data_IF_173874650042
#
_entry.id   IF_173874650042
#
_cell.length_a   1.000
_cell.length_b   1.000
_cell.length_c   1.000
_cell.angle_alpha   90.00
_cell.angle_beta   90.00
_cell.angle_gamma   90.00
#
_symmetry.space_group_name_H-M   'P 1'
#
loop_
_entity.id
_entity.type
_entity.pdbx_description
1 polymer ?
#
# COMPACT_ATOMS: atom_id res chain seq x y z
N UNK A 1 17.84 12.63 -0.70
CA UNK A 1 17.51 11.04 -0.76
C UNK A 1 17.73 9.66 -0.20
N UNK A 2 19.11 10.04 -0.81
CA UNK A 2 20.17 8.54 -0.04
C UNK A 2 19.88 8.91 1.28
N UNK A 3 19.58 9.82 2.06
CA UNK A 3 19.78 9.79 3.71
C UNK A 3 18.96 9.19 4.04
N UNK A 4 17.62 8.91 3.55
CA UNK A 4 15.83 9.47 3.75
C UNK A 4 15.90 7.48 3.44
N UNK A 5 16.38 6.91 2.91
CA UNK A 5 16.63 5.76 2.24
C UNK A 5 17.38 4.70 3.27
N UNK A 6 18.32 5.61 3.71
CA UNK A 6 19.25 4.81 5.05
C UNK A 6 18.57 5.46 6.31
N UNK A 7 17.95 6.07 6.68
CA UNK A 7 17.48 6.41 7.99
C UNK A 7 15.92 5.66 8.83
N UNK A 8 15.28 5.17 6.97
CA UNK A 8 14.18 4.72 7.65
C UNK A 8 14.02 3.39 8.11
N UNK A 9 13.44 2.71 8.97
CA UNK A 9 13.94 1.55 9.61
C UNK A 9 12.81 0.22 8.63
N UNK A 10 11.95 0.64 8.44
CA UNK A 10 10.92 -0.33 7.22
C UNK A 10 12.11 -0.28 6.53
N UNK A 11 12.41 -0.03 6.00
CA UNK A 11 13.42 -0.49 4.35
C UNK A 11 14.11 -1.37 4.80
N UNK A 12 14.14 -2.80 3.98
CA UNK A 12 15.01 -3.99 4.63
C UNK A 12 16.43 -3.87 3.64
N UNK A 13 17.14 -4.55 4.76
CA UNK A 13 19.10 -4.57 4.78
C UNK A 13 19.04 -4.44 3.14
N UNK A 14 18.42 -5.71 2.43
CA UNK A 14 18.65 -6.28 1.00
C UNK A 14 18.76 -4.83 -0.14
N UNK A 15 17.44 -3.94 0.40
CA UNK A 15 17.48 -2.89 -0.63
C UNK A 15 18.38 -1.67 -0.35
N UNK A 16 18.50 -1.57 0.89
CA UNK A 16 19.29 -0.61 1.41
C UNK A 16 20.74 -0.86 0.61
N UNK A 17 21.53 -2.16 0.42
CA UNK A 17 22.76 -2.78 -0.16
C UNK A 17 22.35 -2.29 -1.52
N UNK A 18 21.52 -3.07 -2.49
CA UNK A 18 20.88 -2.44 -3.47
C UNK A 18 21.29 -1.44 -4.09
N UNK A 19 20.63 -0.19 -3.29
CA UNK A 19 20.82 0.80 -3.32
C UNK A 19 22.06 1.59 -3.36
N UNK A 20 22.59 1.15 -2.20
CA UNK A 20 24.16 2.01 -2.23
C UNK A 20 24.98 1.59 -3.25
N UNK A 21 25.20 0.20 -3.86
CA UNK A 21 25.38 -0.63 -4.93
C UNK A 21 25.34 0.11 -6.07
N UNK A 22 24.01 0.58 -6.44
CA UNK A 22 23.54 1.34 -7.35
C UNK A 22 24.26 2.89 -7.74
N UNK A 23 24.64 3.54 -6.39
CA UNK A 23 24.81 4.74 -6.41
C UNK A 23 26.30 4.49 -6.32
N UNK A 24 27.18 3.65 -5.44
CA UNK A 24 28.79 3.03 -6.49
C UNK A 24 28.94 3.45 -7.60
N UNK A 25 27.83 2.46 -8.13
CA UNK A 25 28.18 1.89 -9.93
C UNK A 25 27.99 3.32 -10.63
N UNK A 26 26.68 4.27 -10.37
CA UNK A 26 26.79 5.41 -10.78
C UNK A 26 27.99 6.45 -10.57
N UNK A 27 28.86 6.51 -9.81
CA UNK A 27 29.55 7.28 -8.53
C UNK A 27 30.81 6.71 -9.42
N UNK A 28 31.39 5.34 -9.68
CA UNK A 28 32.46 4.74 -10.14
C UNK A 28 32.57 5.19 -11.75
N UNK A 29 31.36 4.66 -12.17
CA UNK A 29 31.43 5.13 -13.69
C UNK A 29 31.91 7.00 -14.07
N UNK A 30 31.00 7.41 -13.66
CA UNK A 30 31.00 9.02 -13.81
C UNK A 30 32.93 9.40 -13.27
N UNK A 31 33.69 8.92 -12.65
CA UNK A 31 34.85 9.08 -12.26
C UNK A 31 35.67 8.57 -13.48
N UNK A 32 35.35 7.35 -13.66
CA UNK A 32 36.40 6.84 -14.79
C UNK A 32 35.91 7.59 -16.61
N UNK A 33 35.21 8.64 -16.51
CA UNK A 33 35.80 9.56 -17.69
C UNK A 33 35.20 8.86 -19.04
N UNK A 34 34.05 7.91 -18.95
CA UNK A 34 32.51 7.22 -19.64
C UNK A 34 33.11 8.07 -21.08
N UNK A 35 33.50 7.42 -22.58
CA UNK A 35 32.89 8.32 -23.42
C UNK A 35 31.75 8.18 -24.00
N UNK A 36 31.31 8.79 -24.84
CA UNK A 36 29.93 9.52 -25.43
C UNK A 36 29.31 8.08 -25.90
N UNK A 37 30.16 7.26 -26.29
CA UNK A 37 29.51 5.89 -26.92
C UNK A 37 29.12 4.74 -25.88
N UNK A 38 30.18 4.79 -24.88
CA UNK A 38 29.93 4.19 -23.74
C UNK A 38 28.58 4.42 -23.16
N UNK A 39 28.61 5.74 -22.62
CA UNK A 39 27.27 6.65 -21.89
C UNK A 39 26.03 6.27 -22.69
N UNK A 40 26.00 6.11 -24.16
CA UNK A 40 24.87 5.47 -24.94
C UNK A 40 24.37 4.31 -23.97
N UNK A 41 25.55 3.57 -24.29
CA UNK A 41 24.84 1.89 -24.06
C UNK A 41 24.95 1.57 -22.62
N UNK A 42 25.02 2.45 -21.54
CA UNK A 42 25.04 2.45 -20.32
C UNK A 42 23.54 2.67 -20.31
N UNK A 43 23.18 4.00 -21.10
CA UNK A 43 22.05 4.51 -21.15
C UNK A 43 20.80 3.39 -21.66
N UNK A 44 20.70 2.67 -22.35
CA UNK A 44 20.60 1.95 -23.32
C UNK A 44 19.79 0.62 -21.87
N UNK A 45 20.76 0.03 -21.15
CA UNK A 45 20.84 -1.25 -20.73
C UNK A 45 20.00 -0.90 -19.81
N UNK A 46 20.10 0.55 -18.96
CA UNK A 46 19.47 0.84 -17.74
C UNK A 46 18.08 1.07 -17.65
N UNK A 47 17.56 1.68 -19.19
CA UNK A 47 16.13 2.11 -19.74
C UNK A 47 15.38 0.56 -20.00
N UNK A 48 16.54 -0.47 -20.76
CA UNK A 48 15.73 -1.69 -20.61
C UNK A 48 15.81 -2.56 -19.41
N UNK A 49 16.67 -2.59 -18.72
CA UNK A 49 16.36 -2.73 -17.10
C UNK A 49 14.97 -2.21 -16.26
N UNK A 50 14.78 -1.12 -16.73
CA UNK A 50 13.69 0.12 -15.68
C UNK A 50 12.62 -0.96 -16.53
N UNK A 51 12.46 -0.99 -17.61
CA UNK A 51 11.34 -1.47 -18.30
C UNK A 51 11.46 -2.78 -18.14
N UNK A 52 12.15 -3.75 -17.94
CA UNK A 52 12.13 -4.85 -17.67
C UNK A 52 11.22 -5.43 -15.91
N UNK A 53 12.11 -4.10 -15.49
CA UNK A 53 11.17 -3.92 -13.94
C UNK A 53 9.67 -3.74 -13.78
N UNK A 54 9.62 -2.73 -14.65
CA UNK A 54 7.90 -2.41 -14.91
C UNK A 54 7.15 -3.56 -14.99
N UNK A 55 7.42 -4.12 -15.84
CA UNK A 55 6.66 -5.19 -16.60
C UNK A 55 6.69 -6.70 -15.51
N UNK A 56 7.45 -6.45 -15.41
CA UNK A 56 7.46 -7.88 -13.92
C UNK A 56 6.70 -7.35 -12.74
N UNK A 57 6.78 -5.90 -12.27
CA UNK A 57 5.76 -5.36 -11.40
C UNK A 57 4.22 -5.35 -11.87
N UNK A 58 4.13 -5.33 -13.59
CA UNK A 58 2.82 -5.24 -13.47
C UNK A 58 2.11 -7.11 -13.64
N UNK A 59 2.61 -7.73 -14.21
CA UNK A 59 2.88 -8.96 -14.54
C UNK A 59 2.58 -9.82 -13.04
N UNK A 60 3.15 -9.05 -11.66
CA UNK A 60 3.38 -9.64 -10.64
C UNK A 60 1.73 -8.97 -9.89
N UNK A 61 1.63 -7.82 -10.39
CA UNK A 61 0.19 -7.20 -10.08
C UNK A 61 -1.31 -7.84 -10.29
N UNK A 62 -0.94 -8.55 -11.57
CA UNK A 62 -2.16 -9.03 -12.29
C UNK A 62 -1.78 -10.56 -11.65
N UNK A 63 -0.85 -11.12 -11.53
CA UNK A 63 -0.79 -12.67 -10.85
C UNK A 63 -1.28 -12.69 -9.35
N UNK A 64 -0.83 -11.61 -8.81
CA UNK A 64 -1.72 -11.73 -7.25
C UNK A 64 -3.15 -11.42 -6.84
N UNK A 65 -3.70 -10.48 -8.18
CA UNK A 65 -5.22 -10.35 -8.27
C UNK A 65 -5.84 -11.66 -8.56
N UNK A 66 -5.24 -11.97 -9.64
CA UNK A 66 -6.37 -13.29 -10.15
C UNK A 66 -5.87 -14.28 -9.21
N UNK A 67 -5.02 -14.53 -8.12
CA UNK A 67 -4.49 -15.91 -7.51
C UNK A 67 -5.16 -15.68 -5.96
N UNK A 68 -5.59 -14.10 -5.52
CA UNK A 68 -6.70 -13.80 -4.21
C UNK A 68 -7.87 -14.45 -4.66
N UNK A 69 -8.50 -13.40 -5.97
CA UNK A 69 -10.11 -14.08 -6.20
C UNK A 69 -9.89 -15.58 -6.42
N UNK A 70 -8.75 -16.18 -7.21
CA UNK A 70 -9.08 -17.99 -7.06
C UNK A 70 -9.13 -18.31 -5.65
N UNK A 71 -8.39 -17.57 -4.47
CA UNK A 71 -8.05 -18.67 -3.61
C UNK A 71 -9.87 -17.71 -2.80
N UNK A 72 -10.21 -16.74 -2.70
CA UNK A 72 -11.40 -16.38 -2.11
C UNK A 72 -12.51 -16.66 -2.61
N UNK A 73 -12.30 -17.19 -3.94
CA UNK A 73 -13.56 -18.22 -4.71
C UNK A 73 -13.56 -19.91 -3.54
N UNK A 74 -12.86 -20.41 -3.37
CA UNK A 74 -13.10 -21.41 -2.30
C UNK A 74 -13.84 -21.44 -1.26
N UNK A 75 -13.87 -19.59 -0.83
CA UNK A 75 -14.67 -19.50 0.47
C UNK A 75 -16.05 -18.68 0.69
N UNK A 76 -16.34 -19.30 -0.97
CA UNK A 76 -17.33 -18.41 -1.95
C UNK A 76 -17.61 -16.94 -1.47
N UNK A 77 -16.83 -16.50 -1.34
CA UNK A 77 -16.72 -14.67 -1.39
C UNK A 77 -16.65 -13.70 -2.50
N UNK A 78 -18.06 -13.37 -2.98
CA UNK A 78 -18.30 -12.32 -4.24
C UNK A 78 -17.11 -11.09 -4.39
N UNK A 79 -16.41 -11.10 -4.81
CA UNK A 79 -15.37 -10.01 -4.65
C UNK A 79 -16.30 -9.00 -5.97
N UNK A 80 -15.87 -7.51 -5.33
CA UNK A 80 -16.93 -6.77 -6.33
C UNK A 80 -16.26 -5.76 -6.97
N UNK A 81 -15.21 -5.20 -6.11
CA UNK A 81 -13.61 -4.22 -6.38
C UNK A 81 -12.49 -4.66 -5.44
N UNK A 82 -11.28 -4.19 -6.27
CA UNK A 82 -10.19 -4.72 -5.84
C UNK A 82 -9.45 -3.89 -5.80
N UNK A 83 -8.03 -3.75 -4.86
CA UNK A 83 -7.35 -2.86 -5.32
C UNK A 83 -5.40 -3.55 -4.60
N UNK A 84 -4.67 -3.54 -5.51
CA UNK A 84 -3.47 -4.06 -5.46
C UNK A 84 -2.27 -3.16 -5.20
N UNK A 85 -2.00 -3.10 -3.26
CA UNK A 85 -0.96 -2.14 -3.13
C UNK A 85 0.84 -2.51 -3.38
N UNK A 86 1.88 -2.20 -3.55
CA UNK A 86 2.82 -2.73 -3.50
C UNK A 86 3.25 -2.84 -1.76
N UNK A 87 3.98 -3.68 -1.44
CA UNK A 87 4.32 -3.48 -0.14
C UNK A 87 5.83 -2.80 -0.22
N UNK A 88 5.75 -2.05 1.23
CA UNK A 88 7.34 -1.24 0.92
C UNK A 88 8.06 -1.78 0.60
N UNK A 89 9.35 -1.86 -0.12
CA UNK A 89 10.42 -1.97 -0.33
C UNK A 89 10.35 -3.80 -0.97
N UNK A 90 9.31 -3.95 -0.87
CA UNK A 90 8.98 -5.70 -1.28
C UNK A 90 8.69 -5.81 -2.45
N UNK A 91 9.20 -6.44 -3.84
CA UNK A 91 9.07 -6.53 -5.22
C UNK A 91 7.83 -7.81 -4.70
N UNK A 92 8.39 -8.61 -4.20
CA UNK A 92 7.94 -9.95 -3.77
C UNK A 92 6.39 -10.01 -2.76
N UNK A 93 6.12 -9.37 -2.63
CA UNK A 93 4.72 -9.21 -1.75
C UNK A 93 3.88 -8.37 -2.08
N UNK A 94 2.64 -8.50 -2.33
CA UNK A 94 1.80 -7.60 -2.05
C UNK A 94 0.31 -7.96 -1.55
N UNK A 95 -0.07 -6.00 -0.90
CA UNK A 95 -1.46 -6.72 -0.01
C UNK A 95 -2.29 -6.04 -1.41
N UNK A 96 -3.21 -7.02 -1.18
CA UNK A 96 -5.04 -7.21 -2.63
C UNK A 96 -5.98 -6.34 -1.02
N UNK A 97 -6.84 -5.82 -1.41
CA UNK A 97 -7.49 -5.15 -0.78
C UNK A 97 -8.89 -5.19 -1.37
N UNK A 98 -9.59 -6.32 -1.06
CA UNK A 98 -11.00 -6.71 -2.02
C UNK A 98 -12.06 -6.20 -1.29
N UNK A 99 -13.29 -5.57 -1.78
CA UNK A 99 -14.37 -5.92 -1.39
C UNK A 99 -15.78 -6.66 -1.79
N UNK A 100 -16.45 -7.33 -0.92
CA UNK A 100 -17.39 -8.24 -1.16
C UNK A 100 -18.53 -7.47 -0.76
N UNK A 101 -20.00 -8.24 -0.97
CA UNK A 101 -21.27 -7.25 -0.57
C UNK A 101 -21.33 -6.54 0.85
N UNK A 102 -20.31 -7.27 1.79
CA UNK A 102 -20.41 -6.72 3.17
C UNK A 102 -19.03 -6.73 3.86
N UNK A 103 -18.55 -6.94 3.12
CA UNK A 103 -16.37 -6.70 4.16
C UNK A 103 -15.81 -6.44 2.88
N UNK A 104 -15.11 -5.54 3.97
CA UNK A 104 -13.12 -5.58 3.48
C UNK A 104 -12.57 -6.72 3.52
N UNK A 105 -11.57 -7.24 2.92
CA UNK A 105 -10.63 -8.40 2.89
C UNK A 105 -9.06 -7.92 2.57
N UNK A 106 -8.38 -7.87 3.23
CA UNK A 106 -6.87 -7.05 3.17
C UNK A 106 -5.91 -8.98 3.16
N UNK A 107 -5.44 -9.17 2.17
CA UNK A 107 -4.91 -10.50 1.76
C UNK A 107 -3.39 -9.81 1.39
N UNK A 108 -2.62 -10.74 2.10
CA UNK A 108 -0.88 -10.44 2.15
C UNK A 108 -1.06 -11.97 1.19
N UNK A 109 -0.65 -11.14 -0.35
CA UNK A 109 0.35 -12.17 -1.19
C UNK A 109 2.02 -12.29 -1.37
N UNK A 110 2.30 -13.40 -1.20
CA UNK A 110 3.69 -13.44 -1.17
C UNK A 110 3.92 -14.61 -2.26
N UNK A 111 4.99 -13.81 -3.43
CA UNK A 111 5.14 -15.14 -4.65
C UNK A 111 6.08 -15.98 -4.18
N UNK A 112 6.92 -16.04 -3.11
CA UNK A 112 7.84 -17.09 -2.99
C UNK A 112 7.50 -17.18 -0.86
N UNK A 113 7.69 -18.72 -0.30
CA UNK A 113 7.07 -19.05 0.54
C UNK A 113 6.04 -20.01 0.71
N UNK A 114 5.84 -20.78 1.78
CA UNK A 114 4.91 -22.39 1.57
C UNK A 114 3.18 -21.60 2.15
N UNK A 115 3.30 -20.34 2.65
CA UNK A 115 1.92 -19.61 2.71
C UNK A 115 1.96 -18.41 1.58
N UNK A 116 1.04 -18.61 0.45
CA UNK A 116 1.00 -17.93 -0.51
C UNK A 116 0.04 -16.26 -0.18
N UNK A 117 -1.22 -16.69 0.65
CA UNK A 117 -2.20 -16.11 0.55
C UNK A 117 -2.63 -16.32 2.23
N UNK A 118 -2.76 -15.00 3.07
CA UNK A 118 -2.89 -14.96 4.43
C UNK A 118 -3.44 -13.66 4.39
N UNK A 119 -4.82 -13.28 5.18
CA UNK A 119 -5.57 -12.36 5.53
C UNK A 119 -4.01 -11.44 6.37
N UNK A 120 -4.23 -10.06 5.95
CA UNK A 120 -3.30 -9.30 6.88
C UNK A 120 -4.35 -9.01 7.95
N UNK A 121 -5.05 -8.85 7.97
CA UNK A 121 -5.86 -8.78 9.40
C UNK A 121 -7.62 -9.37 8.98
N UNK A 122 -8.23 -9.57 10.24
CA UNK A 122 -9.69 -10.06 9.87
C UNK A 122 -10.41 -9.30 9.08
N UNK A 123 -11.30 -10.23 8.07
CA UNK A 123 -12.55 -9.26 7.28
C UNK A 123 -12.89 -8.31 7.77
N UNK A 124 -13.28 -6.83 7.81
CA UNK A 124 -14.23 -6.39 8.23
C UNK A 124 -15.30 -5.48 7.95
N UNK A 125 -15.87 -5.70 8.52
CA UNK A 125 -17.49 -5.51 8.44
C UNK A 125 -17.45 -3.91 7.35
N UNK A 126 -18.02 -3.56 6.59
CA UNK A 126 -18.66 -2.38 5.01
C UNK A 126 -19.82 -1.58 6.48
N UNK A 127 -19.09 -0.76 6.86
CA UNK A 127 -19.79 0.15 7.86
C UNK A 127 -20.75 1.42 7.07
N UNK A 128 -22.40 1.32 7.12
CA UNK A 128 -22.82 2.45 6.28
C UNK A 128 -23.01 3.65 7.30
N UNK A 129 -22.33 4.75 7.20
CA UNK A 129 -22.73 5.84 8.06
C UNK A 129 -23.70 6.23 9.15
N UNK A 130 -24.02 5.84 9.98
CA UNK A 130 -25.07 6.45 11.14
C UNK A 130 -24.92 8.52 11.30
N UNK A 131 -25.69 8.41 11.87
CA UNK A 131 -26.01 10.19 12.41
C UNK A 131 -24.82 10.68 13.12
N UNK A 132 -23.76 10.25 13.34
CA UNK A 132 -22.92 10.57 14.19
C UNK A 132 -21.62 10.45 13.13
N UNK A 133 -21.66 9.13 12.61
CA UNK A 133 -20.60 9.57 11.32
C UNK A 133 -21.08 9.86 10.44
N UNK A 134 -22.25 10.35 9.81
CA UNK A 134 -22.56 11.44 8.77
C UNK A 134 -22.01 13.02 9.26
N UNK A 135 -22.50 13.24 10.44
CA UNK A 135 -22.14 14.37 10.76
C UNK A 135 -20.22 14.95 10.83
N UNK A 136 -19.54 13.95 11.46
CA UNK A 136 -18.68 13.97 10.84
C UNK A 136 -17.83 14.13 10.21
N UNK A 137 -18.33 12.83 9.07
CA UNK A 137 -18.21 13.43 7.23
C UNK A 137 -18.35 14.73 6.73
N UNK A 138 -19.51 15.27 7.07
CA UNK A 138 -19.37 16.89 6.88
C UNK A 138 -18.80 18.00 7.45
N UNK A 139 -17.72 17.41 8.50
CA UNK A 139 -16.82 18.64 8.74
C UNK A 139 -15.90 19.19 7.64
N UNK A 140 -15.83 20.23 7.56
CA UNK A 140 -14.95 20.93 6.43
C UNK A 140 -13.84 20.87 6.54
N UNK A 141 -13.27 20.95 7.78
CA UNK A 141 -12.02 20.10 8.26
C UNK A 141 -11.25 19.02 7.33
N UNK A 142 -11.99 18.23 7.20
CA UNK A 142 -11.87 16.82 6.77
C UNK A 142 -12.28 16.93 5.14
N UNK A 143 -12.89 17.65 4.42
CA UNK A 143 -13.47 17.18 3.53
C UNK A 143 -12.30 16.69 2.48
N UNK A 144 -11.07 17.29 2.58
CA UNK A 144 -10.13 16.81 1.58
C UNK A 144 -9.93 14.99 1.74
N UNK A 145 -9.85 14.63 3.08
CA UNK A 145 -9.33 13.77 3.23
C UNK A 145 -10.82 12.46 2.92
N UNK A 146 -12.08 13.19 3.22
CA UNK A 146 -13.26 12.47 2.61
C UNK A 146 -13.54 12.59 0.70
N UNK A 147 -12.83 13.63 -0.08
CA UNK A 147 -12.62 13.20 -1.29
C UNK A 147 -11.95 12.06 -1.42
N UNK A 148 -10.78 12.10 -1.08
CA UNK A 148 -9.74 11.20 -1.43
C UNK A 148 -10.03 9.57 -1.07
N UNK A 149 -10.97 9.55 0.11
CA UNK A 149 -10.87 8.23 0.42
C UNK A 149 -11.52 7.29 -0.23
N UNK A 150 -10.94 6.09 -0.05
CA UNK A 150 -11.56 4.89 -1.05
C UNK A 150 -12.40 3.63 -0.47
N UNK A 151 -11.52 3.44 0.62
CA UNK A 151 -12.60 2.07 1.25
C UNK A 151 -12.36 2.74 2.95
N UNK A 152 -13.59 3.41 3.50
CA UNK A 152 -13.67 3.94 4.51
C UNK A 152 -13.73 2.90 5.90
N UNK A 153 -13.13 2.90 6.86
CA UNK A 153 -13.55 1.93 8.21
C UNK A 153 -14.19 3.18 8.88
N UNK A 154 -14.76 3.22 9.87
CA UNK A 154 -15.07 3.65 10.89
C UNK A 154 -15.00 3.37 11.76
N UNK A 155 -14.60 4.39 13.30
CA UNK A 155 -14.91 4.18 14.50
C UNK A 155 -15.33 5.20 15.75
N UNK A 156 -16.13 5.00 16.16
CA UNK A 156 -16.84 5.37 17.60
C UNK A 156 -16.25 5.61 18.66
N UNK A 157 -15.65 6.58 18.92
CA UNK A 157 -15.51 6.40 20.84
C UNK A 157 -16.04 7.55 21.42
N UNK A 158 -16.93 6.91 22.40
CA UNK A 158 -17.08 7.85 23.25
C UNK A 158 -16.18 8.54 24.44
N UNK A 159 -16.98 10.13 23.93
CA UNK A 159 -15.91 10.84 25.10
C UNK A 159 -17.18 11.42 26.24
N UNK A 160 -16.25 12.35 27.64
CA UNK A 160 -17.16 12.69 28.60
C UNK A 160 -18.10 13.84 27.94
N UNK A 161 -18.01 14.55 27.03
CA UNK A 161 -19.00 15.40 25.72
C UNK A 161 -18.87 15.17 24.36
N UNK A 162 -19.95 14.12 23.82
CA UNK A 162 -20.03 14.04 22.35
C UNK A 162 -19.09 12.79 22.40
N UNK A 163 -18.29 12.38 20.72
CA UNK A 163 -18.12 11.68 20.54
C UNK A 163 -17.01 11.59 19.78
N UNK A 164 -15.46 10.81 19.47
CA UNK A 164 -15.01 10.79 18.64
C UNK A 164 -15.24 9.67 17.09
N UNK A 165 -15.10 10.63 16.08
CA UNK A 165 -15.21 9.54 15.25
C UNK A 165 -13.79 9.73 14.35
N UNK A 166 -13.34 8.17 14.50
CA UNK A 166 -12.08 8.38 13.84
C UNK A 166 -12.78 7.50 12.12
N UNK A 167 -11.88 8.30 11.33
CA UNK A 167 -11.90 8.03 10.17
C UNK A 167 -10.60 6.95 9.28
N UNK A 168 -10.89 6.05 8.75
CA UNK A 168 -9.63 5.44 8.20
C UNK A 168 -9.96 5.08 6.87
N UNK A 169 -9.31 4.82 5.95
CA UNK A 169 -8.93 4.19 4.82
C UNK A 169 -7.98 3.16 4.68
N UNK A 170 -8.42 2.26 4.66
CA UNK A 170 -7.80 0.91 4.74
C UNK A 170 -6.80 0.66 3.94
N UNK A 171 -6.71 1.39 2.92
CA UNK A 171 -5.33 1.26 1.62
C UNK A 171 -4.09 1.62 2.32
N UNK A 172 -4.24 2.21 3.63
CA UNK A 172 -3.52 3.13 4.38
C UNK A 172 -3.25 2.68 5.81
N UNK A 173 -4.26 2.58 6.42
CA UNK A 173 -4.26 2.10 8.34
C UNK A 173 -5.01 0.99 7.94
N UNK A 174 -4.24 -0.15 8.91
CA UNK A 174 -5.14 -1.01 8.97
C UNK A 174 -6.08 -0.82 10.60
N UNK A 175 -7.30 -1.59 10.21
CA UNK A 175 -8.07 -1.15 11.82
C UNK A 175 -7.59 -1.25 13.17
N UNK A 176 -6.38 -2.18 12.82
CA UNK A 176 -5.80 -2.87 14.29
C UNK A 176 -4.92 -1.70 14.57
N UNK A 177 -4.48 -0.66 13.63
CA UNK A 177 -3.09 0.58 13.62
C UNK A 177 -3.53 1.45 14.96
N UNK A 178 -2.66 1.65 16.08
CA UNK A 178 -3.10 2.70 16.66
C UNK A 178 -2.71 3.80 16.18
N UNK A 179 -1.25 3.82 15.60
CA UNK A 179 -1.81 5.35 14.95
C UNK A 179 -1.16 5.21 13.16
N UNK A 180 -1.84 5.85 12.25
CA UNK A 180 -1.20 5.90 10.82
C UNK A 180 -1.04 7.32 10.64
N UNK A 181 0.03 7.80 10.15
CA UNK A 181 0.52 9.39 9.86
C UNK A 181 -0.15 9.72 8.57
N UNK A 182 -0.99 8.83 7.63
CA UNK A 182 -1.40 8.92 6.19
C UNK A 182 -3.06 7.76 6.22
N UNK A 183 -3.79 8.36 5.88
CA UNK A 183 -5.25 7.56 6.12
C UNK A 183 -6.13 7.13 7.28
N UNK A 184 -5.53 8.70 7.71
CA UNK A 184 -6.14 8.01 9.20
C UNK A 184 -7.05 9.83 9.63
N UNK A 185 -7.82 10.12 9.71
CA UNK A 185 -8.25 11.29 10.66
C UNK A 185 -9.36 11.17 11.89
N UNK A 186 -9.34 11.89 12.79
CA UNK A 186 -10.21 12.23 13.08
C UNK A 186 -11.42 13.60 13.75
N UNK A 187 -12.50 13.54 14.34
CA UNK A 187 -13.46 14.84 14.24
C UNK A 187 -14.12 14.21 16.05
N UNK A 188 -14.16 15.11 16.62
CA UNK A 188 -14.86 15.32 17.51
C UNK A 188 -16.40 15.83 17.17
N UNK A 189 -17.19 15.41 17.60
CA UNK A 189 -19.05 15.39 17.19
C UNK A 189 -19.44 15.87 18.65
N UNK A 190 -20.32 16.75 18.53
CA UNK A 190 -20.99 17.11 20.08
C UNK A 190 -22.82 16.21 19.67
#
# INVERSE_FOLDING_TARGET
>A
MSALVTLVPEVPVPAKVVWWLGVAVIVGLRLRGVTAEQNRRYAVVCVTAFCLYLATMMAGNSMARQGVVDWLGEEDVVVTDMMTGPMPANPFAREVLLVSETHYHAVEVRFFGVERYQYAYEPVVIQEPDEIISRALADESIRGFVNWMRFPYYEVQELDAGHRVIIRDLRYAHPDDEWSGIGLVSVDVE
#
